data_IF_946665113264
#
_entry.id   IF_946665113264
#
_cell.length_a   1.000
_cell.length_b   1.000
_cell.length_c   1.000
_cell.angle_alpha   90.00
_cell.angle_beta   90.00
_cell.angle_gamma   90.00
#
_symmetry.space_group_name_H-M   'P 1'
#
loop_
_entity.id
_entity.type
_entity.pdbx_description
1 polymer ?
#
# COMPACT_ATOMS: atom_id res chain seq x y z
N UNK A 1 -7.56 -6.07 4.14
CA UNK A 1 -7.44 -7.41 4.31
C UNK A 1 -6.06 -7.38 5.21
N UNK A 2 -4.64 -7.66 4.42
CA UNK A 2 -3.06 -7.13 4.62
C UNK A 2 -3.08 -6.46 5.82
N UNK A 3 -3.91 -5.03 5.33
CA UNK A 3 -3.59 -3.95 6.64
C UNK A 3 -4.27 -4.73 7.97
N UNK A 4 -5.14 -5.22 8.26
CA UNK A 4 -5.95 -5.45 9.64
C UNK A 4 -5.04 -6.82 9.92
N UNK A 5 -4.56 -7.98 9.14
CA UNK A 5 -3.98 -9.18 9.59
C UNK A 5 -2.35 -8.51 10.38
N UNK A 6 -1.83 -7.08 9.95
CA UNK A 6 -0.80 -6.98 10.11
C UNK A 6 -0.82 -5.89 11.71
N UNK A 7 -2.04 -5.22 11.63
CA UNK A 7 -1.98 -4.49 12.74
C UNK A 7 -2.62 -5.72 13.70
N UNK A 8 -3.56 -6.38 13.07
CA UNK A 8 -3.79 -7.28 14.64
C UNK A 8 -2.80 -7.66 15.17
N UNK A 9 -1.45 -8.61 14.57
CA UNK A 9 -0.49 -9.35 14.88
C UNK A 9 0.60 -8.66 15.57
N UNK A 10 0.28 -7.05 15.45
CA UNK A 10 1.19 -6.05 15.44
C UNK A 10 0.63 -5.66 17.44
N UNK A 11 -0.65 -6.13 16.96
CA UNK A 11 -1.34 -5.52 18.82
C UNK A 11 -1.15 -6.70 19.42
N UNK A 12 -0.59 -8.02 19.27
CA UNK A 12 -0.88 -9.08 19.46
C UNK A 12 0.67 -9.77 20.34
N UNK A 13 1.41 -9.40 19.34
CA UNK A 13 2.97 -9.05 19.42
C UNK A 13 3.60 -7.99 20.71
N UNK A 14 2.95 -6.70 20.53
CA UNK A 14 3.47 -6.08 21.74
C UNK A 14 2.51 -6.65 22.87
N UNK A 15 1.72 -7.14 23.13
CA UNK A 15 1.11 -7.17 24.09
C UNK A 15 1.78 -9.11 24.68
N UNK A 16 2.35 -9.73 23.66
CA UNK A 16 3.08 -11.03 24.22
C UNK A 16 4.16 -10.97 24.57
N UNK A 17 5.18 -10.20 23.66
CA UNK A 17 6.88 -10.41 23.72
C UNK A 17 7.24 -9.17 23.10
N UNK A 18 7.92 -8.41 23.50
CA UNK A 18 8.45 -7.10 23.05
C UNK A 18 9.48 -7.25 21.54
N UNK A 19 9.01 -6.18 20.17
CA UNK A 19 9.54 -6.54 19.27
C UNK A 19 10.38 -7.50 18.45
N UNK A 20 9.34 -7.98 17.78
CA UNK A 20 9.83 -9.23 16.57
C UNK A 20 10.77 -9.03 15.90
N UNK A 21 12.07 -9.71 15.22
CA UNK A 21 13.04 -9.51 14.01
C UNK A 21 12.90 -8.41 13.80
N UNK A 22 13.71 -7.92 13.25
CA UNK A 22 13.44 -6.93 12.53
C UNK A 22 13.23 -7.12 10.92
N UNK A 23 13.44 -8.42 10.17
CA UNK A 23 13.13 -9.23 9.09
C UNK A 23 11.43 -9.05 9.18
N UNK A 24 10.54 -9.37 10.52
CA UNK A 24 9.36 -9.36 10.70
C UNK A 24 8.58 -8.24 10.95
N UNK A 25 9.44 -7.38 11.59
CA UNK A 25 8.84 -5.51 11.72
C UNK A 25 8.76 -4.93 10.49
N UNK A 26 9.61 -5.13 9.77
CA UNK A 26 9.60 -4.52 8.01
C UNK A 26 8.73 -5.78 6.98
N UNK A 27 8.37 -6.77 7.67
CA UNK A 27 7.01 -7.63 6.80
C UNK A 27 5.93 -7.05 7.05
N UNK A 28 5.64 -6.75 8.37
CA UNK A 28 4.68 -5.78 8.74
C UNK A 28 4.44 -4.25 8.15
N UNK A 29 5.70 -3.61 8.10
CA UNK A 29 5.73 -2.30 7.60
C UNK A 29 5.11 -2.56 6.16
N UNK A 30 5.91 -3.16 5.78
CA UNK A 30 5.76 -3.80 3.87
C UNK A 30 3.81 -3.81 4.03
N UNK A 31 3.42 -4.48 4.71
CA UNK A 31 1.97 -4.97 4.69
C UNK A 31 1.40 -4.00 4.66
N UNK A 32 1.31 -2.90 5.64
CA UNK A 32 0.84 -2.03 5.88
C UNK A 32 0.63 -1.04 4.96
N UNK A 33 1.78 -0.25 4.45
CA UNK A 33 1.81 0.67 3.78
C UNK A 33 1.29 0.17 2.14
N UNK A 34 1.82 -0.82 1.64
CA UNK A 34 1.30 -1.38 0.35
C UNK A 34 -0.47 -1.64 0.50
N UNK A 35 -0.95 -2.75 1.57
CA UNK A 35 -2.28 -2.69 1.60
C UNK A 35 -2.83 -1.06 2.15
N UNK A 36 -2.51 -0.52 2.52
CA UNK A 36 -3.25 0.75 2.87
C UNK A 36 -3.07 1.48 1.51
N UNK A 37 -2.44 1.78 0.70
CA UNK A 37 -2.16 2.80 -0.37
C UNK A 37 -3.03 1.79 -1.39
N UNK A 38 -2.86 0.26 -1.31
CA UNK A 38 -3.30 -0.37 -2.55
C UNK A 38 -5.24 0.03 -2.24
N UNK A 39 -5.71 0.13 -1.11
CA UNK A 39 -6.88 0.13 -0.41
C UNK A 39 -7.39 0.89 -0.87
N UNK A 40 -6.91 2.65 -0.25
CA UNK A 40 -7.85 3.51 -1.00
C UNK A 40 -7.65 4.26 -2.32
N UNK A 41 -6.61 3.74 -3.00
CA UNK A 41 -6.16 3.89 -4.37
C UNK A 41 -7.17 2.78 -5.27
N UNK A 42 -7.72 1.34 -4.99
CA UNK A 42 -8.36 1.32 -5.75
C UNK A 42 -9.96 1.97 -5.29
N UNK A 43 -10.44 2.25 -4.15
CA UNK A 43 -11.60 3.02 -4.19
C UNK A 43 -11.32 4.41 -4.60
N UNK A 44 -10.58 5.05 -4.65
CA UNK A 44 -10.77 6.26 -5.82
C UNK A 44 -11.11 5.81 -7.16
N UNK A 45 -9.57 4.58 -7.86
CA UNK A 45 -10.36 4.21 -8.77
C UNK A 45 -11.30 3.95 -9.27
N UNK A 46 -12.32 3.26 -8.14
CA UNK A 46 -13.86 2.92 -8.77
C UNK A 46 -14.67 3.72 -8.88
N UNK A 47 -14.30 5.15 -7.65
CA UNK A 47 -15.38 6.60 -8.04
C UNK A 47 -15.00 7.31 -9.11
N UNK A 48 -13.31 7.27 -9.73
CA UNK A 48 -13.28 7.64 -11.01
C UNK A 48 -14.16 6.84 -11.94
N UNK A 49 -14.02 5.97 -12.24
CA UNK A 49 -14.91 4.99 -13.29
C UNK A 49 -15.87 5.16 -13.66
N UNK A 50 -16.54 5.21 -12.12
CA UNK A 50 -18.37 5.33 -11.93
C UNK A 50 -18.73 7.00 -11.87
N UNK A 51 -18.04 7.68 -12.63
CA UNK A 51 -17.94 9.27 -13.01
C UNK A 51 -18.49 10.12 -11.46
N UNK A 52 -18.25 9.52 -10.19
CA UNK A 52 -18.27 10.06 -9.12
C UNK A 52 -17.05 11.39 -8.82
N UNK A 53 -15.87 10.74 -8.97
CA UNK A 53 -15.07 11.86 -8.71
C UNK A 53 -14.24 12.52 -10.11
N UNK A 54 -14.59 13.73 -10.64
CA UNK A 54 -14.39 14.50 -11.48
C UNK A 54 -12.24 13.91 -11.61
N UNK A 55 -11.83 14.28 -13.08
CA UNK A 55 -10.43 14.19 -13.16
C UNK A 55 -9.65 15.21 -12.83
N UNK A 56 -8.93 15.46 -12.03
CA UNK A 56 -7.79 16.59 -11.23
C UNK A 56 -6.72 16.30 -12.00
N UNK A 57 -6.25 15.96 -13.21
CA UNK A 57 -5.27 15.75 -13.79
C UNK A 57 -4.66 17.43 -14.12
N UNK A 58 -3.55 17.21 -13.35
CA UNK A 58 -2.62 18.31 -13.41
C UNK A 58 -2.63 19.47 -12.90
N UNK A 59 -3.40 19.28 -11.54
CA UNK A 59 -3.12 20.21 -10.19
C UNK A 59 -1.92 19.70 -9.69
N UNK A 60 -1.21 20.84 -9.96
CA UNK A 60 0.21 21.14 -8.98
C UNK A 60 -0.02 21.11 -7.47
N UNK A 61 -0.94 21.19 -6.91
CA UNK A 61 -1.29 20.74 -5.39
C UNK A 61 -1.98 19.19 -4.86
N UNK A 62 -2.46 18.18 -6.01
CA UNK A 62 -1.89 16.92 -5.79
C UNK A 62 -0.78 16.48 -5.93
N UNK A 63 0.25 17.16 -6.66
CA UNK A 63 1.60 16.80 -6.87
C UNK A 63 2.12 17.21 -5.28
N UNK A 64 2.32 18.07 -4.93
CA UNK A 64 3.02 18.30 -3.62
C UNK A 64 2.37 17.87 -2.57
N UNK A 65 0.85 17.75 -2.42
CA UNK A 65 0.35 16.76 -1.52
C UNK A 65 0.71 15.39 -1.18
N UNK A 66 0.97 14.72 -2.54
CA UNK A 66 1.33 13.46 -2.75
C UNK A 66 2.57 13.07 -2.31
N UNK A 67 3.51 14.39 -2.63
CA UNK A 67 5.00 14.47 -2.61
C UNK A 67 5.22 14.20 -1.01
N UNK A 68 4.62 15.27 -0.45
CA UNK A 68 4.84 15.70 1.54
C UNK A 68 4.14 13.90 1.92
N UNK A 69 2.95 13.79 1.98
CA UNK A 69 2.23 12.34 1.89
C UNK A 69 3.28 11.19 2.19
N UNK A 70 4.15 11.30 0.82
CA UNK A 70 5.29 9.94 0.58
C UNK A 70 6.38 10.25 1.85
N UNK A 71 6.79 11.32 1.90
CA UNK A 71 8.44 11.36 2.59
C UNK A 71 8.04 11.23 4.52
N UNK A 72 5.98 12.22 4.51
CA UNK A 72 5.77 11.84 6.21
C UNK A 72 5.47 9.94 6.12
N UNK A 73 4.82 9.15 5.04
CA UNK A 73 4.81 8.13 5.13
C UNK A 73 5.97 7.25 5.05
N UNK A 74 7.00 7.36 4.43
CA UNK A 74 8.47 6.87 4.76
C UNK A 74 9.39 6.83 6.37
N UNK A 75 9.47 8.62 6.07
CA UNK A 75 9.92 8.84 7.37
C UNK A 75 9.10 8.62 9.37
N UNK A 76 7.76 8.43 8.76
CA UNK A 76 7.14 7.72 9.81
C UNK A 76 7.14 5.97 9.70
N UNK A 77 7.38 5.82 8.83
CA UNK A 77 8.04 3.71 8.86
C UNK A 77 9.27 3.75 9.30
N UNK A 78 10.36 4.44 8.95
CA UNK A 78 11.62 4.60 9.38
C UNK A 78 11.90 4.60 10.73
N UNK A 79 11.35 6.00 11.29
CA UNK A 79 10.74 6.10 12.76
C UNK A 79 10.36 5.17 13.28
N UNK A 80 9.00 4.56 12.99
CA UNK A 80 8.74 3.39 13.69
C UNK A 80 9.52 1.98 13.94
N UNK A 81 9.85 1.44 12.86
CA UNK A 81 11.20 0.37 12.87
C UNK A 81 12.13 0.91 13.51
N UNK A 82 13.15 1.87 14.01
CA UNK A 82 13.79 2.30 14.50
C UNK A 82 13.45 2.57 15.88
N UNK A 83 12.49 3.33 15.90
CA UNK A 83 12.09 3.85 17.83
C UNK A 83 11.55 2.86 19.00
N UNK A 84 11.57 1.45 18.11
CA UNK A 84 10.69 0.45 18.61
C UNK A 84 9.20 0.52 19.06
N UNK A 85 8.46 1.81 18.79
CA UNK A 85 7.46 2.57 19.42
C UNK A 85 6.47 1.29 19.81
N UNK A 86 6.04 0.89 20.86
CA UNK A 86 4.61 0.34 21.12
C UNK A 86 3.37 0.86 21.19
N UNK A 87 3.40 2.17 21.13
CA UNK A 87 2.15 3.03 20.87
C UNK A 87 1.11 2.63 19.58
N UNK A 88 0.09 1.98 19.80
CA UNK A 88 -0.98 1.98 19.03
C UNK A 88 -1.34 3.22 17.95
N UNK A 89 -1.56 4.52 19.00
CA UNK A 89 -1.26 5.86 18.03
C UNK A 89 -0.11 5.78 16.87
N UNK A 90 0.89 5.45 17.06
CA UNK A 90 1.86 5.70 16.17
C UNK A 90 1.37 5.11 14.88
N UNK A 91 0.81 3.57 15.10
CA UNK A 91 0.73 2.69 13.81
C UNK A 91 -0.21 2.97 13.39
N UNK A 92 -1.59 3.80 14.43
CA UNK A 92 -2.65 4.17 14.02
C UNK A 92 -2.56 5.36 12.47
N UNK A 93 -1.70 6.33 13.16
CA UNK A 93 -1.35 7.33 12.44
C UNK A 93 -0.49 7.02 11.16
N UNK A 94 0.65 6.55 10.89
CA UNK A 94 1.31 5.55 9.77
C UNK A 94 -0.03 4.53 8.84
N UNK A 95 -0.86 3.96 9.11
CA UNK A 95 -2.05 3.93 8.32
C UNK A 95 -2.78 4.62 8.01
N UNK A 96 -2.94 5.80 8.82
CA UNK A 96 -3.53 6.73 8.34
C UNK A 96 -3.15 7.93 7.07
N UNK A 97 -1.84 8.28 7.17
CA UNK A 97 -0.88 8.61 6.16
C UNK A 97 -0.57 7.72 4.73
N UNK A 98 -0.59 6.43 5.45
CA UNK A 98 -0.10 5.58 4.22
C UNK A 98 -1.89 5.27 3.27
N UNK A 99 -3.02 5.94 3.84
CA UNK A 99 -3.99 5.61 3.13
C UNK A 99 -4.72 6.83 2.46
N UNK A 100 -3.83 8.10 2.70
CA UNK A 100 -3.91 9.31 2.56
C UNK A 100 -2.79 9.74 1.35
N UNK A 101 -1.87 8.45 1.19
CA UNK A 101 -0.96 8.53 -0.10
C UNK A 101 -1.76 8.09 -0.81
N UNK A 102 -1.98 6.66 -0.80
CA UNK A 102 -3.13 5.76 -1.31
C UNK A 102 -4.24 7.15 -2.63
N UNK A 103 -4.86 8.03 -1.84
CA UNK A 103 -5.51 8.62 -2.43
C UNK A 103 -4.60 9.70 -3.76
N UNK A 104 -3.68 10.43 -2.91
CA UNK A 104 -2.84 10.99 -3.21
C UNK A 104 -2.28 10.75 -4.50
N UNK A 105 -1.82 9.11 -4.79
CA UNK A 105 -0.92 8.96 -5.89
C UNK A 105 -2.11 8.50 -7.41
N UNK A 106 -3.38 8.04 -6.75
CA UNK A 106 -4.26 7.78 -7.64
C UNK A 106 -5.60 8.96 -7.98
N UNK A 107 -5.56 9.76 -8.13
CA UNK A 107 -6.33 11.03 -7.72
C UNK A 107 -5.82 11.88 -9.19
N UNK A 108 -4.25 12.41 -9.11
CA UNK A 108 -4.02 12.97 -10.54
C UNK A 108 -3.76 12.27 -11.46
N UNK A 109 -4.03 10.95 -11.93
CA UNK A 109 -4.02 10.07 -12.82
C UNK A 109 -4.97 10.32 -13.61
N UNK A 110 -5.19 9.95 -15.54
CA UNK A 110 -5.89 10.62 -15.65
C UNK A 110 -7.05 9.78 -15.62
N UNK A 111 -8.45 9.41 -16.06
CA UNK A 111 -9.88 8.22 -16.18
C UNK A 111 -9.37 7.45 -17.16
N UNK A 112 -8.55 8.23 -18.59
CA UNK A 112 -8.24 7.43 -19.42
C UNK A 112 -6.81 6.10 -19.31
N UNK A 113 -6.61 6.30 -18.32
CA UNK A 113 -5.12 5.90 -17.85
C UNK A 113 -5.49 4.68 -16.49
N UNK A 114 -7.11 4.61 -16.47
CA UNK A 114 -7.34 3.92 -14.76
C UNK A 114 -7.34 2.42 -15.05
N UNK A 115 -7.33 1.61 -16.27
CA UNK A 115 -7.42 0.60 -16.45
C UNK A 115 -5.55 -0.21 -16.19
N UNK A 116 -5.04 0.56 -16.49
CA UNK A 116 -3.50 0.37 -15.87
C UNK A 116 -3.11 0.75 -14.17
N UNK A 117 -3.81 1.77 -13.97
CA UNK A 117 -3.47 1.81 -12.32
C UNK A 117 -4.46 0.90 -11.85
N UNK A 118 -5.23 0.49 -12.19
CA UNK A 118 -6.26 -1.18 -11.59
C UNK A 118 -5.06 -1.86 -11.31
N UNK A 119 -5.25 -2.65 -12.97
CA UNK A 119 -3.64 -3.62 -13.38
C UNK A 119 -2.55 -3.43 -11.81
N UNK A 120 -1.97 -2.11 -11.80
CA UNK A 120 -0.73 -1.70 -11.31
C UNK A 120 -1.59 -2.21 -9.36
N UNK A 121 -2.23 -1.97 -8.67
CA UNK A 121 -2.94 -1.80 -7.53
C UNK A 121 -3.24 -2.98 -7.36
N UNK A 122 -3.75 -4.38 -8.51
CA UNK A 122 -4.00 -5.59 -7.91
C UNK A 122 -2.31 -6.45 -7.69
N UNK A 123 -1.11 -5.68 -8.89
CA UNK A 123 0.05 -6.13 -8.06
C UNK A 123 0.20 -5.73 -6.80
N UNK A 124 0.06 -4.65 -6.41
CA UNK A 124 -0.10 -4.37 -5.15
C UNK A 124 -0.93 -5.34 -3.78
N UNK A 125 -1.78 -5.35 -4.37
CA UNK A 125 -2.13 -6.80 -3.55
C UNK A 125 -1.79 -7.70 -3.63
N UNK A 126 -1.71 -8.39 -4.38
CA UNK A 126 -0.74 -9.42 -4.63
C UNK A 126 0.78 -9.56 -3.67
N UNK A 127 1.42 -8.52 -3.34
CA UNK A 127 2.46 -7.94 -2.44
C UNK A 127 2.55 -7.95 -1.00
N UNK A 128 1.27 -7.28 -1.39
CA UNK A 128 0.87 -7.26 0.09
C UNK A 128 0.58 -8.43 1.01
N UNK A 129 -0.30 -9.30 0.06
CA UNK A 129 -0.45 -10.62 0.33
C UNK A 129 0.97 -11.15 0.54
N UNK A 130 1.77 -11.17 0.23
CA UNK A 130 3.15 -12.11 0.14
C UNK A 130 3.86 -11.30 1.46
N UNK A 131 4.10 -10.06 1.85
CA UNK A 131 4.20 -9.47 3.02
C UNK A 131 3.03 -10.25 3.94
N UNK A 132 2.46 -10.37 4.44
CA UNK A 132 1.14 -10.71 4.85
C UNK A 132 1.77 -12.15 5.43
N UNK A 133 1.63 -13.09 4.19
CA UNK A 133 2.46 -14.47 4.27
C UNK A 133 3.57 -14.75 5.40
N UNK A 134 4.93 -13.52 4.78
CA UNK A 134 5.98 -13.53 5.36
C UNK A 134 5.63 -13.08 7.94
N UNK A 135 4.89 -12.08 7.56
CA UNK A 135 4.34 -11.88 8.96
C UNK A 135 3.90 -13.03 9.43
N UNK A 136 2.86 -14.04 8.95
CA UNK A 136 2.25 -15.14 9.46
C UNK A 136 3.27 -16.52 9.17
N UNK A 137 3.61 -16.24 8.94
CA UNK A 137 4.92 -17.69 8.24
C UNK A 137 4.36 -18.71 7.71
N UNK A 138 3.58 -18.02 6.65
CA UNK A 138 2.86 -19.15 5.62
C UNK A 138 3.08 -18.78 4.55
N UNK A 139 4.00 -19.95 3.98
CA UNK A 139 4.78 -20.56 2.57
C UNK A 139 3.58 -20.15 1.70
N UNK A 140 2.22 -21.09 1.54
CA UNK A 140 0.98 -20.67 0.16
C UNK A 140 0.87 -19.18 0.34
N UNK A 141 0.48 -18.33 1.07
CA UNK A 141 0.51 -17.21 1.36
C UNK A 141 1.69 -16.33 0.27
N UNK A 142 3.02 -16.43 1.08
CA UNK A 142 4.32 -16.36 -0.10
C UNK A 142 4.16 -16.13 -1.12
N UNK A 143 4.13 -17.71 -1.40
CA UNK A 143 3.91 -18.13 -3.16
C UNK A 143 2.96 -17.18 -3.83
N UNK A 144 1.68 -17.70 -3.29
CA UNK A 144 0.33 -16.99 -3.90
C UNK A 144 0.19 -15.23 -4.44
N UNK A 145 0.49 -15.23 -3.27
CA UNK A 145 0.94 -13.32 -2.90
C UNK A 145 2.25 -13.21 -3.92
N UNK A 146 3.31 -13.73 -4.05
CA UNK A 146 4.74 -13.21 -4.62
C UNK A 146 4.23 -13.58 -6.56
N UNK A 147 3.31 -14.60 -6.71
CA UNK A 147 2.96 -15.09 -8.33
C UNK A 147 1.87 -14.27 -8.87
N UNK A 148 1.02 -13.76 -8.15
CA UNK A 148 -0.12 -12.49 -8.44
C UNK A 148 0.41 -11.38 -8.55
N UNK A 149 1.73 -10.72 -7.47
CA UNK A 149 2.49 -9.71 -7.77
C UNK A 149 3.51 -9.11 -9.04
N UNK A 150 4.01 -10.35 -9.21
CA UNK A 150 4.70 -10.51 -10.62
C UNK A 150 3.75 -10.51 -11.68
N UNK A 151 3.09 -11.29 -11.92
CA UNK A 151 1.82 -11.29 -12.85
C UNK A 151 1.15 -10.49 -13.19
N UNK A 152 0.93 -9.16 -12.21
CA UNK A 152 0.07 -7.86 -12.19
C UNK A 152 0.86 -7.21 -12.56
N UNK A 153 2.28 -7.21 -12.65
CA UNK A 153 3.52 -6.26 -12.96
C UNK A 153 3.84 -5.93 -14.63
N UNK A 154 3.85 -7.64 -14.31
CA UNK A 154 4.23 -7.97 -16.15
C UNK A 154 2.76 -7.35 -17.26
N UNK A 155 1.34 -8.01 -16.33
CA UNK A 155 0.49 -7.49 -17.02
C UNK A 155 0.55 -5.68 -17.24
N UNK A 156 1.11 -4.69 -15.88
CA UNK A 156 0.36 -3.32 -16.33
C UNK A 156 1.99 -3.17 -17.10
N UNK A 157 3.27 -3.96 -17.30
CA UNK A 157 4.00 -3.13 -18.41
C UNK A 157 3.49 -3.45 -19.60
N UNK A 158 2.55 -4.70 -19.95
CA UNK A 158 2.30 -5.24 -21.41
C UNK A 158 1.20 -3.76 -21.66
N UNK A 159 0.56 -3.24 -21.05
CA UNK A 159 -0.74 -2.28 -20.97
C UNK A 159 -0.15 -1.14 -21.10
N UNK A 160 0.86 -0.61 -20.56
CA UNK A 160 1.71 0.88 -20.24
C UNK A 160 2.17 0.55 -22.02
N UNK A 161 2.76 -0.54 -22.57
CA UNK A 161 3.47 -0.66 -24.11
C UNK A 161 2.32 -0.71 -25.05
N UNK A 162 1.18 -1.46 -24.78
CA UNK A 162 -0.25 -1.32 -25.43
C UNK A 162 -0.80 0.24 -25.64
N UNK A 163 -0.51 0.63 -24.99
CA UNK A 163 -1.33 2.21 -24.91
C UNK A 163 0.15 3.40 -25.31
N UNK A 164 1.18 3.29 -25.87
CA UNK A 164 2.14 3.68 -25.91
C UNK A 164 2.27 4.61 -25.44
N UNK A 165 2.50 4.49 -23.93
CA UNK A 165 2.49 5.17 -22.86
C UNK A 165 4.04 4.61 -21.86
#
# INVERSE_FOLDING_TARGET
ASVAVAASTWMHAVNATGAGSSGWTAAILASIVIGSVTLTGSVVAVLKLKGNIGDSRNNRLWHSVTLVTLIAAVTGAVLFATSGSTSPLALAALVGLCLLLGIGLVQPIGGADMPVVVALLNAYSGLAGAATGFVLGNQGLIITGSLVGASGLILTAIMCKAMNR
#
